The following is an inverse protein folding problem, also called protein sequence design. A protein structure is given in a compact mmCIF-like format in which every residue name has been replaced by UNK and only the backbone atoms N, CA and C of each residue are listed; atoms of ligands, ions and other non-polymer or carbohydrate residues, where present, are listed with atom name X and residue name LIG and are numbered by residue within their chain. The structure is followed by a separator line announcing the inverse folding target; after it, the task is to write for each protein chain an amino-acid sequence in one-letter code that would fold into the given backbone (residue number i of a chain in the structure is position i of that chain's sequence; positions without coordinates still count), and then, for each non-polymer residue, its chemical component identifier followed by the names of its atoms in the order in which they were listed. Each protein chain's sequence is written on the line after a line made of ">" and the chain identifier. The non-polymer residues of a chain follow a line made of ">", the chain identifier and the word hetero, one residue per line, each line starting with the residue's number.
data_IF_613891277445
#
_entry.id   IF_613891277445
#
_cell.length_a   1.000
_cell.length_b   1.000
_cell.length_c   1.000
_cell.angle_alpha   90.00
_cell.angle_beta   90.00
_cell.angle_gamma   90.00
#
_symmetry.space_group_name_H-M   'P 1'
#
loop_
_entity.id
_entity.type
_entity.pdbx_description
1 polymer ?
#
# COMPACT_ATOMS: atom_id res chain seq x y z
N UNK A 1 -32.63 47.41 -4.81
CA UNK A 1 -32.83 46.15 -4.27
C UNK A 1 -31.77 45.18 -5.08
N UNK A 2 -30.86 44.67 -4.51
CA UNK A 2 -29.58 44.16 -5.03
C UNK A 2 -29.66 42.62 -4.82
N UNK A 3 -29.40 42.03 -5.98
CA UNK A 3 -29.49 40.97 -6.31
C UNK A 3 -28.31 40.74 -5.66
N UNK A 4 -28.24 39.51 -4.79
CA UNK A 4 -27.00 38.81 -3.76
C UNK A 4 -26.01 37.96 -4.94
N UNK A 5 -25.26 38.51 -5.25
CA UNK A 5 -23.94 37.92 -5.90
C UNK A 5 -23.34 36.39 -4.71
N UNK A 6 -23.70 34.91 -4.97
CA UNK A 6 -23.13 34.31 -3.95
C UNK A 6 -21.35 34.07 -4.55
N UNK A 7 -20.30 34.07 -3.78
CA UNK A 7 -19.41 33.51 -4.33
C UNK A 7 -19.15 32.33 -3.36
N UNK A 8 -18.34 31.21 -4.27
CA UNK A 8 -17.90 30.20 -3.20
C UNK A 8 -18.75 28.71 -3.46
N UNK A 9 -18.60 28.21 -4.73
CA UNK A 9 -18.27 26.41 -4.70
C UNK A 9 -17.07 26.45 -4.22
N UNK A 10 -17.01 25.17 -2.64
CA UNK A 10 -15.58 24.78 -2.28
C UNK A 10 -15.43 23.78 -3.68
N UNK A 11 -15.01 23.59 -4.48
CA UNK A 11 -13.77 22.72 -5.04
C UNK A 11 -13.12 21.48 -4.27
N UNK A 12 -13.97 20.84 -3.86
CA UNK A 12 -13.67 19.55 -2.80
C UNK A 12 -13.77 18.81 -4.14
N UNK A 13 -12.08 18.75 -4.41
CA UNK A 13 -11.31 17.85 -5.72
C UNK A 13 -9.93 17.60 -4.91
N UNK A 14 -9.90 16.90 -3.76
CA UNK A 14 -8.74 16.46 -2.59
C UNK A 14 -8.14 15.86 -4.26
N UNK A 15 -6.31 16.64 -4.20
CA UNK A 15 -5.54 16.18 -5.35
C UNK A 15 -4.89 14.57 -4.40
N UNK A 16 -5.51 13.76 -5.20
CA UNK A 16 -5.39 12.42 -5.28
C UNK A 16 -3.91 12.54 -5.00
N UNK A 17 -2.90 12.07 -4.28
CA UNK A 17 -1.43 12.25 -4.67
C UNK A 17 -1.70 11.05 -5.76
N UNK A 18 -1.06 11.47 -6.62
CA UNK A 18 -1.22 10.41 -7.78
C UNK A 18 -0.29 8.81 -7.37
N UNK A 19 -0.21 8.02 -7.66
CA UNK A 19 0.39 6.72 -6.62
C UNK A 19 1.44 6.32 -7.07
N UNK A 20 2.48 6.84 -7.21
CA UNK A 20 3.75 6.36 -7.72
C UNK A 20 4.45 5.08 -7.21
N UNK A 21 5.16 4.65 -8.17
CA UNK A 21 6.03 3.49 -7.86
C UNK A 21 7.12 3.99 -6.99
N UNK A 22 7.30 3.27 -6.00
CA UNK A 22 8.07 3.69 -4.73
C UNK A 22 9.55 3.36 -5.32
N UNK A 23 9.88 2.47 -6.80
CA UNK A 23 11.23 1.57 -6.70
C UNK A 23 11.55 2.81 -8.05
N UNK A 24 11.00 3.66 -9.23
CA UNK A 24 11.41 3.89 -9.95
C UNK A 24 10.64 5.35 -9.83
N UNK A 25 9.83 6.15 -9.22
CA UNK A 25 9.20 6.80 -9.27
C UNK A 25 8.11 7.42 -10.29
N UNK A 26 7.82 6.28 -11.08
CA UNK A 26 7.01 6.34 -12.20
C UNK A 26 5.34 6.36 -11.53
N UNK A 27 4.45 7.40 -12.37
CA UNK A 27 2.91 7.12 -11.92
C UNK A 27 2.24 5.91 -12.97
N UNK A 28 2.73 5.60 -13.69
CA UNK A 28 1.78 4.39 -14.34
C UNK A 28 1.91 3.20 -13.79
N UNK A 29 0.78 2.79 -12.84
CA UNK A 29 0.89 1.99 -12.09
C UNK A 29 -0.56 1.24 -12.08
N UNK A 30 -0.62 -0.21 -12.13
CA UNK A 30 -2.05 -0.72 -12.30
C UNK A 30 -2.42 -1.12 -10.60
N UNK A 31 -3.46 -0.45 -10.22
CA UNK A 31 -3.99 -1.30 -8.89
C UNK A 31 -4.68 -2.25 -8.62
N UNK A 32 -4.23 -2.69 -7.84
CA UNK A 32 -5.17 -4.36 -7.49
C UNK A 32 -5.53 -4.02 -5.75
N UNK A 33 -6.82 -4.17 -5.77
CA UNK A 33 -7.58 -3.73 -4.52
C UNK A 33 -8.25 -5.19 -4.50
N UNK A 34 -8.05 -5.23 -2.81
CA UNK A 34 -8.14 -6.72 -2.20
C UNK A 34 -9.81 -6.48 -2.29
N UNK A 35 -10.84 -7.77 -2.83
CA UNK A 35 -12.14 -7.61 -2.49
C UNK A 35 -11.98 -8.28 -0.86
N UNK A 36 -13.99 -8.62 -0.64
CA UNK A 36 -14.17 -8.68 0.61
C UNK A 36 -15.01 -9.62 0.57
N UNK A 37 -15.66 -10.42 -0.43
CA UNK A 37 -16.56 -11.11 -0.43
C UNK A 37 -16.77 -12.39 -1.77
N UNK A 38 -15.61 -12.31 -2.39
CA UNK A 38 -15.89 -13.44 -3.47
C UNK A 38 -14.92 -14.02 -3.09
N UNK A 39 -14.88 -15.65 -4.16
CA UNK A 39 -14.11 -16.74 -3.98
C UNK A 39 -12.72 -16.82 -5.43
N UNK A 40 -13.38 -15.42 -5.98
CA UNK A 40 -12.31 -15.14 -7.08
C UNK A 40 -11.42 -13.68 -6.31
N UNK A 41 -12.11 -13.30 -5.07
CA UNK A 41 -11.33 -12.03 -4.85
C UNK A 41 -9.93 -11.67 -4.74
N UNK A 42 -9.60 -10.89 -4.87
CA UNK A 42 -7.98 -10.64 -4.38
C UNK A 42 -7.71 -10.92 -2.69
N UNK A 43 -6.99 -11.39 -2.43
CA UNK A 43 -6.89 -11.71 -0.46
C UNK A 43 -5.78 -10.44 -0.66
N UNK A 44 -4.82 -10.11 -1.39
CA UNK A 44 -3.88 -8.81 -0.82
C UNK A 44 -4.11 -7.46 -2.15
N UNK A 45 -3.92 -6.22 -1.24
CA UNK A 45 -3.70 -5.16 -1.95
C UNK A 45 -2.40 -5.12 -2.38
N UNK A 46 -2.29 -4.90 -3.49
CA UNK A 46 -1.40 -4.35 -4.05
C UNK A 46 -1.06 -2.98 -5.72
N UNK A 47 -0.16 -2.79 -6.27
CA UNK A 47 -0.16 -1.96 -7.90
C UNK A 47 1.47 -2.57 -7.92
N UNK A 48 0.97 -3.16 -9.49
CA UNK A 48 2.01 -3.09 -10.63
C UNK A 48 2.41 -2.09 -11.36
N UNK A 49 3.80 -1.84 -10.76
CA UNK A 49 4.91 -0.66 -12.16
C UNK A 49 4.52 -1.20 -13.64
N UNK A 50 4.22 -0.34 -14.45
CA UNK A 50 4.12 -0.75 -16.30
C UNK A 50 5.36 -1.00 -16.43
N UNK A 51 6.12 0.36 -16.27
CA UNK A 51 7.51 0.80 -16.54
C UNK A 51 8.56 0.04 -16.01
N UNK A 52 8.31 -0.42 -14.66
CA UNK A 52 9.64 -1.26 -14.06
C UNK A 52 9.68 -3.17 -13.77
N UNK A 53 8.35 -2.97 -14.31
CA UNK A 53 7.34 -4.19 -13.89
C UNK A 53 7.05 -4.64 -12.17
N UNK A 54 7.40 -3.79 -11.41
CA UNK A 54 7.83 -4.52 -9.91
C UNK A 54 6.57 -3.75 -9.47
N UNK A 55 6.14 -5.11 -8.87
CA UNK A 55 5.02 -5.24 -7.55
C UNK A 55 5.04 -4.83 -6.13
N UNK A 56 4.42 -3.87 -5.43
CA UNK A 56 4.05 -3.07 -4.61
C UNK A 56 3.32 -3.60 -3.31
N UNK A 57 3.35 -3.92 -2.63
CA UNK A 57 2.23 -4.24 -1.61
C UNK A 57 1.92 -3.19 -0.87
N UNK A 58 0.47 -3.05 -0.58
CA UNK A 58 0.23 -2.17 0.27
C UNK A 58 -0.80 -2.96 1.91
N UNK A 59 -1.17 -4.02 1.52
CA UNK A 59 -1.83 -4.98 2.44
C UNK A 59 -1.73 -6.55 1.92
N UNK A 60 -1.47 -7.24 2.91
CA UNK A 60 -1.43 -8.47 3.07
C UNK A 60 -2.14 -9.29 3.51
N UNK A 61 -2.69 -10.41 3.71
CA UNK A 61 -3.62 -11.19 4.36
C UNK A 61 -2.91 -12.31 5.15
N UNK A 62 -2.73 -12.79 5.97
CA UNK A 62 -2.35 -13.50 6.99
C UNK A 62 -2.92 -14.66 7.17
N UNK A 63 -3.09 -15.69 8.00
CA UNK A 63 -3.51 -16.40 8.69
C UNK A 63 -2.68 -16.63 10.11
N UNK A 64 -3.44 -17.00 11.28
CA UNK A 64 -2.90 -16.99 12.56
C UNK A 64 -1.55 -18.24 12.80
N UNK A 65 -1.92 -18.92 12.02
CA UNK A 65 0.01 -20.06 11.70
C UNK A 65 1.20 -19.24 11.39
N UNK A 66 0.93 -18.16 9.81
CA UNK A 66 1.75 -17.52 9.63
C UNK A 66 2.36 -15.97 10.16
N UNK A 67 0.95 -15.78 11.28
CA UNK A 67 1.45 -14.61 12.33
C UNK A 67 2.32 -15.00 13.24
N UNK A 68 2.01 -16.14 13.60
CA UNK A 68 3.37 -16.76 14.76
C UNK A 68 4.32 -16.77 14.26
N UNK A 69 4.57 -17.53 12.78
CA UNK A 69 6.04 -18.19 12.09
C UNK A 69 6.95 -16.59 11.76
N UNK A 70 5.91 -15.77 11.23
CA UNK A 70 6.80 -14.44 11.05
C UNK A 70 6.66 -13.03 12.01
N UNK A 71 6.12 -13.58 13.39
CA UNK A 71 6.06 -12.20 14.15
C UNK A 71 5.71 -11.42 13.56
N UNK A 72 5.11 -10.93 12.82
CA UNK A 72 5.23 -9.25 12.29
C UNK A 72 4.46 -8.67 13.44
N UNK A 73 4.93 -7.52 13.75
CA UNK A 73 4.26 -6.34 14.71
C UNK A 73 4.64 -4.75 13.68
N UNK A 74 3.56 -4.12 14.32
CA UNK A 74 4.27 -2.33 13.97
C UNK A 74 5.68 -1.77 14.03
N UNK A 75 6.02 -1.37 12.96
CA UNK A 75 7.67 -0.81 13.11
C UNK A 75 8.58 -2.59 12.25
N UNK A 76 8.25 -3.45 12.35
CA UNK A 76 8.66 -4.45 12.12
C UNK A 76 9.45 -4.46 10.21
N UNK A 77 10.41 -5.38 9.88
CA UNK A 77 10.54 -5.48 8.16
C UNK A 77 10.22 -6.53 7.89
N UNK A 78 9.33 -6.77 7.11
CA UNK A 78 8.21 -7.55 6.26
C UNK A 78 8.97 -7.96 4.84
N UNK A 79 9.16 -8.95 4.85
CA UNK A 79 9.58 -9.57 3.66
C UNK A 79 8.81 -10.70 2.76
N UNK A 80 8.45 -10.75 1.98
CA UNK A 80 7.40 -11.72 1.11
C UNK A 80 8.22 -12.83 0.77
N UNK A 81 9.41 -12.74 0.45
CA UNK A 81 10.64 -14.02 -0.55
C UNK A 81 12.00 -13.39 -0.39
N UNK A 82 12.93 -14.61 0.09
CA UNK A 82 14.07 -13.99 -0.09
C UNK A 82 14.67 -13.45 -1.69
N UNK A 83 15.21 -11.93 -1.81
CA UNK A 83 15.11 -11.25 -2.87
C UNK A 83 14.91 -10.40 -2.89
N UNK A 84 13.60 -10.22 -2.84
CA UNK A 84 12.54 -9.36 -2.41
C UNK A 84 12.62 -7.92 -1.57
N UNK A 85 11.89 -7.04 -2.27
CA UNK A 85 11.73 -5.65 -1.92
C UNK A 85 11.32 -5.91 -0.22
N UNK A 86 11.73 -4.93 0.40
CA UNK A 86 11.57 -4.88 2.00
C UNK A 86 10.55 -3.45 2.23
N UNK A 87 9.57 -3.56 3.20
CA UNK A 87 8.56 -3.36 3.63
C UNK A 87 8.16 -2.98 5.22
N UNK A 88 7.92 -1.91 5.60
CA UNK A 88 7.77 -1.66 7.15
C UNK A 88 6.03 -2.15 7.40
N UNK A 89 5.78 -2.74 8.39
CA UNK A 89 5.14 -3.32 8.92
C UNK A 89 4.00 -1.70 9.55
N UNK A 90 3.01 -0.91 8.63
CA UNK A 90 2.62 0.70 9.45
C UNK A 90 1.76 -0.20 10.84
N UNK A 91 0.47 -1.51 10.39
CA UNK A 91 -0.52 -1.63 11.29
C UNK A 91 -0.51 -3.35 11.07
N UNK A 92 -1.14 -4.33 12.18
CA UNK A 92 -1.34 -5.23 12.02
C UNK A 92 -2.94 -5.17 12.22
N UNK A 93 -3.70 -5.72 11.88
CA UNK A 93 -5.47 -5.56 12.30
C UNK A 93 -6.02 -7.12 12.19
N UNK A 94 -6.38 -7.60 13.17
CA UNK A 94 -7.31 -8.80 13.35
C UNK A 94 -8.33 -8.66 13.01
N UNK A 95 -9.07 -8.97 11.98
CA UNK A 95 -9.97 -9.05 11.08
C UNK A 95 -11.47 -10.27 10.79
N UNK A 96 -10.45 -11.47 11.65
CA UNK A 96 -11.56 -12.14 11.18
C UNK A 96 -10.88 -13.60 13.00
N UNK A 97 -11.74 -14.62 12.55
CA UNK A 97 -11.41 -15.76 13.61
C UNK A 97 -9.78 -16.52 13.44
N UNK A 98 -9.27 -16.45 11.69
CA UNK A 98 -7.95 -16.76 11.06
C UNK A 98 -7.61 -16.01 10.39
N UNK A 99 -8.19 -14.98 10.61
CA UNK A 99 -7.55 -13.52 9.43
C UNK A 99 -7.34 -12.36 10.06
N UNK A 100 -5.59 -11.84 9.35
CA UNK A 100 -4.81 -10.86 9.97
C UNK A 100 -4.89 -9.89 8.54
N UNK A 101 -4.65 -8.67 8.89
CA UNK A 101 -3.96 -7.66 7.59
C UNK A 101 -2.92 -7.18 8.16
N UNK A 102 -2.12 -7.22 7.18
CA UNK A 102 -0.75 -6.49 7.73
C UNK A 102 -0.90 -5.33 6.71
N UNK A 103 -0.58 -3.90 6.90
CA UNK A 103 -0.59 -2.79 6.28
C UNK A 103 1.24 -3.00 6.13
N UNK A 104 1.21 -2.10 5.08
CA UNK A 104 2.75 -2.16 4.21
C UNK A 104 3.16 -0.62 4.04
N UNK A 105 4.15 -0.15 4.40
CA UNK A 105 4.63 0.58 3.59
C UNK A 105 6.27 0.64 2.99
N UNK A 106 6.57 0.42 1.71
CA UNK A 106 7.05 0.71 0.68
C UNK A 106 8.81 1.24 1.37
N UNK A 107 10.02 0.39 2.00
CA UNK A 107 11.05 1.14 1.93
C UNK A 107 12.11 1.15 1.15
N UNK A 108 11.58 1.99 0.56
CA UNK A 108 12.72 2.39 -0.86
C UNK A 108 13.85 2.11 -0.09
N UNK A 109 14.89 1.42 -0.86
CA UNK A 109 16.56 1.72 -0.31
C UNK A 109 16.83 2.79 -1.11
N UNK A 110 16.96 4.02 0.23
CA UNK A 110 17.29 5.27 -0.35
C UNK A 110 18.40 5.10 -0.87
N UNK A 111 18.91 5.30 -1.99
CA UNK A 111 20.35 5.24 -2.22
C UNK A 111 21.40 5.90 -1.04
N UNK A 112 22.15 4.87 -0.79
CA UNK A 112 23.48 5.59 -0.68
C UNK A 112 24.25 6.29 -1.61
N UNK A 113 23.94 6.99 -2.50
CA UNK A 113 24.67 7.30 -3.43
C UNK A 113 24.08 9.04 -3.09
N UNK A 114 25.04 9.90 -1.72
CA UNK A 114 25.72 11.00 -1.62
C UNK A 114 26.43 10.35 -0.19
N UNK A 115 27.88 10.52 -0.70
CA UNK A 115 29.18 11.16 0.03
C UNK A 115 30.36 10.30 -0.82
N UNK A 116 30.11 11.68 -2.22
CA UNK A 116 31.98 11.64 -2.61
C UNK A 116 33.36 11.53 -1.38
#
# INVERSE_FOLDING_TARGET
>A
MSAMHLPNEPMYGDESSVRRCPWCGDADVRLVTRGYTGPTDEVDQYFTCRTCGETTYELVAKNGREMRMGRYRPGDLYREAPGQHHYRVSRVLKVGVNEYLIYLQPVASVDVASRI
#
